data_IF_312826022782
#
_entry.id   IF_312826022782
#
_cell.length_a   1.000
_cell.length_b   1.000
_cell.length_c   1.000
_cell.angle_alpha   90.00
_cell.angle_beta   90.00
_cell.angle_gamma   90.00
#
_symmetry.space_group_name_H-M   'P 1'
#
loop_
_entity.id
_entity.type
_entity.pdbx_description
1 polymer ?
#
# COMPACT_ATOMS: atom_id res chain seq x y z
N UNK A 1 27.24 49.36 -5.02
CA UNK A 1 26.50 48.08 -5.67
C UNK A 1 26.69 47.62 -4.44
N UNK A 2 27.62 46.62 -3.64
CA UNK A 2 26.71 45.85 -2.79
C UNK A 2 26.27 46.31 -1.29
N UNK A 3 26.34 47.38 -1.15
CA UNK A 3 25.43 48.34 -0.03
C UNK A 3 23.78 47.43 -0.67
N UNK A 4 23.20 47.84 -2.05
CA UNK A 4 22.10 47.65 -1.88
C UNK A 4 21.71 46.32 -1.67
N UNK A 5 22.59 45.52 -1.89
CA UNK A 5 21.93 43.37 -2.01
C UNK A 5 22.12 43.53 -0.83
N UNK A 6 22.93 43.82 0.33
CA UNK A 6 23.00 43.62 1.48
C UNK A 6 21.66 44.30 1.89
N UNK A 7 21.52 46.06 2.03
CA UNK A 7 19.80 46.13 2.13
C UNK A 7 18.87 45.52 1.84
N UNK A 8 18.53 44.91 0.68
CA UNK A 8 17.74 44.30 0.37
C UNK A 8 17.33 42.34 0.76
N UNK A 9 18.63 41.97 1.35
CA UNK A 9 18.92 40.64 2.27
C UNK A 9 18.15 41.04 3.70
N UNK A 10 18.98 41.95 4.57
CA UNK A 10 18.13 42.42 4.92
C UNK A 10 17.32 42.70 5.29
N UNK A 11 16.22 43.27 4.52
CA UNK A 11 14.79 43.75 4.49
C UNK A 11 14.41 42.74 4.15
N UNK A 12 14.52 41.46 3.74
CA UNK A 12 13.71 40.38 3.07
C UNK A 12 14.04 39.37 5.00
N UNK A 13 15.35 39.46 5.27
CA UNK A 13 15.19 38.81 6.41
C UNK A 13 14.77 39.31 7.95
N UNK A 14 14.61 40.35 7.86
CA UNK A 14 13.15 41.19 8.76
C UNK A 14 11.67 40.70 7.92
N UNK A 15 11.78 40.76 7.08
CA UNK A 15 10.19 40.49 6.50
C UNK A 15 9.56 39.07 6.90
N UNK A 16 10.92 38.07 6.50
CA UNK A 16 10.59 36.64 6.67
C UNK A 16 10.54 36.20 8.55
N UNK A 17 11.22 36.88 9.25
CA UNK A 17 11.37 36.98 10.74
C UNK A 17 10.49 37.50 11.37
N UNK A 18 9.61 38.49 10.56
CA UNK A 18 8.64 39.04 11.08
C UNK A 18 6.88 38.46 10.47
N UNK A 19 7.20 37.66 9.54
CA UNK A 19 6.27 36.31 9.34
C UNK A 19 5.65 35.65 10.34
N UNK A 20 4.74 35.55 10.63
CA UNK A 20 4.53 34.31 11.75
C UNK A 20 4.86 32.85 10.85
N UNK A 21 5.44 32.26 12.37
CA UNK A 21 5.98 30.91 11.24
C UNK A 21 4.76 30.23 11.29
N UNK A 22 5.05 29.62 9.65
CA UNK A 22 4.30 28.70 8.43
C UNK A 22 4.45 27.65 9.30
N UNK A 23 2.18 27.48 9.85
CA UNK A 23 2.17 26.75 11.11
C UNK A 23 2.62 25.09 10.04
N UNK A 24 3.62 24.88 11.17
CA UNK A 24 3.88 23.18 11.03
C UNK A 24 2.62 22.11 10.45
N UNK A 25 2.15 21.56 8.94
CA UNK A 25 1.25 21.08 8.79
C UNK A 25 1.04 19.65 9.29
N UNK A 26 0.83 19.46 10.65
CA UNK A 26 0.03 18.58 11.77
C UNK A 26 -0.68 17.79 11.23
N UNK A 27 -1.08 18.49 9.60
CA UNK A 27 -2.58 17.52 9.33
C UNK A 27 -2.17 15.81 9.43
N UNK A 28 -1.20 15.21 9.63
CA UNK A 28 -1.51 13.49 9.86
C UNK A 28 -0.47 13.49 10.97
N UNK A 29 -0.55 13.80 12.26
CA UNK A 29 -0.61 13.22 13.12
C UNK A 29 -0.64 11.86 13.41
N UNK A 30 -0.07 11.01 13.20
CA UNK A 30 -0.52 9.30 13.53
C UNK A 30 -1.09 8.90 14.91
N UNK A 31 -2.47 8.82 14.76
CA UNK A 31 -3.07 8.51 16.13
C UNK A 31 -2.58 6.73 15.74
N UNK A 32 -3.08 6.24 14.88
CA UNK A 32 -2.71 4.80 14.63
C UNK A 32 -2.06 4.62 13.30
N UNK A 33 -0.76 3.95 13.78
CA UNK A 33 -0.13 3.28 12.50
C UNK A 33 -0.65 2.92 10.92
N UNK A 34 -1.83 1.90 11.23
CA UNK A 34 -2.44 1.20 10.75
C UNK A 34 -3.75 1.64 9.87
N UNK A 35 -4.21 2.80 9.82
CA UNK A 35 -5.33 2.89 9.66
C UNK A 35 -5.92 2.77 8.20
N UNK A 36 -4.60 2.48 7.52
CA UNK A 36 -4.51 2.54 5.81
C UNK A 36 -5.28 1.17 5.67
N UNK A 37 -5.35 0.33 7.03
CA UNK A 37 -6.29 -1.07 6.53
C UNK A 37 -8.06 -0.79 6.43
N UNK A 38 -8.45 0.48 6.64
CA UNK A 38 -9.95 0.73 6.70
C UNK A 38 -10.45 1.15 5.27
N UNK A 39 -9.31 1.41 4.53
CA UNK A 39 -9.35 2.31 3.07
C UNK A 39 -9.83 0.94 2.51
N UNK A 40 -10.90 1.16 1.20
CA UNK A 40 -11.46 -0.01 0.43
C UNK A 40 -10.64 -0.56 -0.85
N UNK A 41 -9.46 0.78 -1.15
CA UNK A 41 -9.00 0.62 -2.22
C UNK A 41 -7.30 -0.37 -1.91
N UNK A 42 -7.15 -0.24 -0.63
CA UNK A 42 -6.05 -0.81 0.29
C UNK A 42 -6.86 -2.71 0.37
N UNK A 43 -7.92 -2.70 0.47
CA UNK A 43 -8.72 -4.15 0.39
C UNK A 43 -8.66 -4.39 -0.69
N UNK A 44 -8.86 -4.01 -1.81
CA UNK A 44 -8.98 -4.26 -3.26
C UNK A 44 -7.76 -4.47 -3.54
N UNK A 45 -6.98 -3.91 -3.49
CA UNK A 45 -5.59 -4.37 -3.84
C UNK A 45 -4.98 -5.68 -3.43
N UNK A 46 -5.04 -5.64 -1.50
CA UNK A 46 -4.50 -7.11 -1.64
C UNK A 46 -5.16 -8.39 -2.18
N UNK A 47 -6.87 -8.24 -2.52
CA UNK A 47 -7.51 -9.61 -3.09
C UNK A 47 -7.09 -9.46 -4.89
N UNK A 48 -6.27 -8.22 -5.02
CA UNK A 48 -5.64 -8.04 -6.69
C UNK A 48 -4.38 -9.16 -6.45
N UNK A 49 -4.01 -8.22 -5.45
CA UNK A 49 -2.25 -9.61 -5.19
C UNK A 49 -2.68 -10.45 -4.74
N UNK A 50 -3.62 -11.31 -4.30
CA UNK A 50 -3.79 -12.68 -3.47
C UNK A 50 -4.11 -13.18 -5.16
N UNK A 51 -4.86 -12.68 -5.95
CA UNK A 51 -5.09 -13.46 -6.81
C UNK A 51 -4.15 -13.47 -8.00
N UNK A 52 -3.50 -12.53 -8.20
CA UNK A 52 -2.34 -12.68 -8.84
C UNK A 52 -1.19 -13.65 -8.33
N UNK A 53 -0.55 -13.72 -7.32
CA UNK A 53 0.27 -14.36 -6.62
C UNK A 53 -0.36 -16.12 -7.02
N UNK A 54 -1.88 -16.44 -7.05
CA UNK A 54 -2.14 -17.87 -7.13
C UNK A 54 -2.58 -17.82 -8.12
N UNK A 55 -2.27 -16.76 -9.80
CA UNK A 55 -2.38 -17.09 -10.64
C UNK A 55 -0.27 -17.46 -11.53
N UNK A 56 -0.43 -16.69 -10.69
CA UNK A 56 1.39 -16.67 -11.38
C UNK A 56 2.29 -18.07 -10.33
N UNK A 57 1.76 -18.55 -9.20
CA UNK A 57 2.04 -19.33 -9.36
C UNK A 57 1.75 -20.98 -9.74
N UNK A 58 0.99 -21.11 -10.45
CA UNK A 58 0.60 -21.57 -11.47
C UNK A 58 1.12 -21.72 -12.74
N UNK A 59 1.98 -20.80 -13.67
CA UNK A 59 2.89 -20.82 -14.10
C UNK A 59 4.15 -21.72 -14.43
N UNK A 60 4.65 -22.36 -15.55
CA UNK A 60 5.55 -23.22 -16.01
C UNK A 60 6.84 -21.84 -15.79
N UNK A 61 7.85 -22.64 -15.17
CA UNK A 61 9.19 -22.24 -15.10
C UNK A 61 9.46 -21.13 -16.17
N UNK A 62 9.20 -21.52 -17.59
CA UNK A 62 9.48 -20.40 -18.87
C UNK A 62 8.65 -19.18 -18.10
N UNK A 63 7.61 -18.76 -17.77
CA UNK A 63 7.25 -17.62 -17.23
C UNK A 63 7.67 -16.90 -15.48
N UNK A 64 8.57 -17.23 -15.30
CA UNK A 64 9.01 -16.84 -14.20
C UNK A 64 9.48 -15.38 -14.35
N UNK A 65 9.99 -14.77 -15.48
CA UNK A 65 10.63 -13.17 -15.30
C UNK A 65 8.82 -12.29 -15.82
N UNK A 66 8.02 -12.95 -16.11
CA UNK A 66 6.33 -12.63 -16.28
C UNK A 66 5.92 -12.34 -14.64
N UNK A 67 5.69 -13.51 -14.45
CA UNK A 67 5.51 -13.92 -12.76
C UNK A 67 6.15 -12.57 -11.75
N UNK A 68 7.63 -12.33 -11.84
CA UNK A 68 8.07 -11.78 -10.83
C UNK A 68 7.84 -10.37 -10.84
N UNK A 69 7.25 -9.68 -12.63
CA UNK A 69 7.21 -8.71 -12.82
C UNK A 69 5.65 -8.11 -12.36
N UNK A 70 5.00 -8.92 -12.49
CA UNK A 70 3.51 -8.68 -12.31
C UNK A 70 3.33 -8.68 -10.50
N UNK A 71 3.81 -10.04 -9.98
CA UNK A 71 3.45 -10.28 -8.08
C UNK A 71 4.20 -8.95 -7.82
N UNK A 72 5.34 -8.10 -8.19
CA UNK A 72 6.19 -6.93 -8.04
C UNK A 72 5.10 -5.28 -8.02
N UNK A 73 4.96 -5.48 -9.25
CA UNK A 73 3.55 -4.64 -9.21
C UNK A 73 2.79 -4.52 -8.71
N UNK A 74 1.53 -5.76 -8.39
CA UNK A 74 0.54 -6.24 -7.36
C UNK A 74 0.91 -5.49 -5.93
N UNK A 75 1.81 -6.07 -5.76
CA UNK A 75 2.64 -5.46 -4.35
C UNK A 75 2.98 -4.03 -4.01
N UNK A 76 3.18 -3.47 -5.19
CA UNK A 76 3.94 -1.98 -4.95
C UNK A 76 2.55 -1.19 -5.23
N UNK A 77 1.63 -1.68 -5.55
CA UNK A 77 0.01 -1.14 -5.30
C UNK A 77 0.10 -0.84 -4.04
N UNK A 78 -0.30 -1.78 -2.84
CA UNK A 78 -0.21 -1.95 -1.77
C UNK A 78 0.67 -0.89 -0.99
N UNK A 79 1.84 -1.93 -1.25
CA UNK A 79 3.16 -0.88 -0.38
C UNK A 79 3.16 0.65 -0.80
N UNK A 80 3.02 1.50 -1.89
CA UNK A 80 2.62 2.86 -2.01
C UNK A 80 1.11 3.11 -1.03
N UNK A 81 0.08 2.73 -0.80
CA UNK A 81 -0.82 3.07 -0.22
C UNK A 81 -0.19 3.16 1.25
N UNK A 82 0.19 2.22 1.86
CA UNK A 82 0.95 1.98 3.04
C UNK A 82 1.82 2.73 3.35
N UNK A 83 2.85 3.20 2.72
CA UNK A 83 4.08 3.97 2.79
C UNK A 83 3.72 5.41 2.68
N UNK A 84 2.93 5.30 1.68
CA UNK A 84 2.18 6.87 1.57
C UNK A 84 0.95 7.58 2.87
N UNK A 85 0.53 6.48 3.32
CA UNK A 85 -0.33 6.33 4.36
C UNK A 85 0.80 6.55 5.47
N UNK A 86 1.50 6.60 5.50
CA UNK A 86 2.80 6.60 7.07
C UNK A 86 3.39 8.44 6.76
N UNK A 87 3.30 8.86 5.32
CA UNK A 87 3.78 10.16 4.98
C UNK A 87 3.29 11.48 6.13
N UNK A 88 4.49 12.67 6.72
CA UNK A 88 4.12 13.39 7.31
C UNK A 88 3.10 14.17 6.86
N UNK A 89 2.74 14.88 5.42
CA UNK A 89 1.64 15.37 4.95
C UNK A 89 1.15 15.13 3.67
N UNK A 90 -0.06 15.46 3.82
CA UNK A 90 -1.31 15.07 2.70
C UNK A 90 -0.71 14.87 1.17
N UNK A 91 0.12 16.15 1.22
CA UNK A 91 0.74 15.96 -0.02
C UNK A 91 1.70 15.03 -0.59
N UNK A 92 2.54 14.84 0.20
CA UNK A 92 3.02 12.97 0.19
C UNK A 92 2.26 12.26 0.11
N UNK A 93 1.35 12.60 0.76
CA UNK A 93 0.18 11.04 0.17
C UNK A 93 -0.17 10.97 -0.75
N UNK A 94 -0.23 12.34 -1.73
CA UNK A 94 -1.01 12.54 -2.96
C UNK A 94 -0.20 11.63 -3.81
N UNK A 95 1.84 12.14 -3.40
CA UNK A 95 2.27 11.32 -4.24
C UNK A 95 2.59 9.51 -4.54
N UNK A 96 2.70 9.40 -3.41
CA UNK A 96 2.48 8.13 -3.13
C UNK A 96 0.73 7.31 -3.91
N UNK A 97 -0.19 7.97 -3.50
CA UNK A 97 -1.03 7.18 -4.08
C UNK A 97 -1.06 7.17 -5.69
N UNK A 98 -0.46 8.55 -6.44
CA UNK A 98 0.03 8.51 -7.57
C UNK A 98 0.89 7.06 -7.86
N UNK A 99 1.85 6.64 -7.00
CA UNK A 99 2.83 5.53 -7.82
C UNK A 99 1.64 4.24 -7.66
N UNK A 100 1.10 4.17 -7.01
CA UNK A 100 0.28 2.98 -6.56
C UNK A 100 -0.57 3.13 -7.35
N UNK A 101 -1.20 4.42 -8.45
CA UNK A 101 -2.15 4.05 -9.58
C UNK A 101 -1.02 3.39 -10.75
N UNK A 102 0.63 4.01 -10.96
CA UNK A 102 0.90 4.06 -11.71
C UNK A 102 1.74 1.96 -11.89
N UNK A 103 1.42 1.48 -10.76
CA UNK A 103 1.68 0.21 -10.73
C UNK A 103 0.64 -0.62 -11.01
N UNK A 104 -0.31 -0.07 -10.73
CA UNK A 104 -2.21 -0.85 -10.68
C UNK A 104 -2.31 -0.69 -12.52
N UNK A 105 -1.74 0.17 -13.11
CA UNK A 105 -1.75 0.19 -14.58
C UNK A 105 -0.68 -0.55 -15.42
N UNK A 106 0.44 -0.76 -14.41
CA UNK A 106 1.10 -2.28 -15.15
C UNK A 106 0.42 -3.27 -14.66
N UNK A 107 -0.03 -4.08 -13.51
CA UNK A 107 -0.92 -5.14 -13.49
C UNK A 107 -2.16 -4.98 -14.58
N UNK A 108 -2.50 -4.69 -14.84
CA UNK A 108 -3.71 -3.80 -15.80
C UNK A 108 -2.69 -4.16 -17.42
N UNK A 109 -1.74 -4.16 -17.31
CA UNK A 109 -0.99 -4.56 -18.87
C UNK A 109 -0.63 -6.09 -18.81
N UNK A 110 -0.08 -6.20 -17.52
CA UNK A 110 0.53 -7.13 -17.48
C UNK A 110 -0.90 -8.24 -17.52
N UNK A 111 -2.13 -8.77 -16.82
CA UNK A 111 -3.41 -9.19 -17.37
C UNK A 111 -3.86 -9.28 -18.54
N UNK A 112 -3.71 -8.11 -18.82
CA UNK A 112 -4.14 -8.07 -20.46
C UNK A 112 -3.21 -8.86 -21.27
N UNK A 113 -1.04 -8.75 -21.13
CA UNK A 113 -0.36 -9.65 -22.22
C UNK A 113 -0.97 -10.91 -21.42
N UNK A 114 -1.07 -11.16 -20.25
CA UNK A 114 -1.53 -12.27 -20.23
C UNK A 114 -2.67 -13.44 -20.99
N UNK A 115 -3.24 -12.58 -21.22
CA UNK A 115 -4.91 -13.03 -21.65
C UNK A 115 -4.61 -13.17 -23.12
N UNK A 116 -3.73 -12.38 -24.22
CA UNK A 116 -3.12 -12.54 -25.34
C UNK A 116 -2.26 -13.63 -25.68
N UNK A 117 -1.30 -14.15 -24.80
CA UNK A 117 -0.71 -14.80 -24.87
C UNK A 117 -1.13 -16.04 -24.22
N UNK A 118 -2.92 -16.43 -24.26
CA UNK A 118 -3.07 -17.52 -23.97
C UNK A 118 -3.14 -18.26 -22.73
N UNK A 119 -2.43 -17.34 -21.47
CA UNK A 119 -2.19 -18.02 -20.10
C UNK A 119 -3.58 -17.76 -19.04
N UNK A 120 -4.13 -16.70 -19.32
CA UNK A 120 -5.03 -16.12 -18.92
C UNK A 120 -6.78 -16.31 -19.35
N UNK A 121 -7.22 -17.34 -18.94
CA UNK A 121 -8.56 -17.35 -19.95
C UNK A 121 -9.58 -16.47 -20.14
N UNK A 122 -10.58 -16.30 -20.72
CA UNK A 122 -11.77 -15.13 -20.96
C UNK A 122 -12.99 -15.56 -20.60
N UNK A 123 -13.65 -15.66 -19.80
CA UNK A 123 -15.24 -16.03 -19.84
C UNK A 123 -16.20 -14.58 -19.55
N UNK A 124 -16.87 -14.42 -20.51
CA UNK A 124 -17.79 -13.10 -20.27
C UNK A 124 -18.81 -13.60 -19.23
N UNK A 125 -18.75 -12.28 -18.20
CA UNK A 125 -19.82 -12.31 -17.11
C UNK A 125 -19.09 -12.48 -15.89
N UNK A 126 -18.18 -13.84 -16.13
CA UNK A 126 -17.09 -13.93 -14.92
C UNK A 126 -16.81 -12.68 -13.68
N UNK A 127 -16.89 -12.33 -12.86
CA UNK A 127 -16.55 -11.82 -11.82
C UNK A 127 -16.36 -11.99 -9.92
N UNK A 128 -15.84 -11.25 -9.28
CA UNK A 128 -15.87 -11.71 -7.84
C UNK A 128 -16.72 -12.41 -7.18
N UNK A 129 -17.97 -11.62 -7.37
CA UNK A 129 -19.26 -11.64 -7.15
C UNK A 129 -19.43 -13.16 -7.51
N UNK A 130 -19.08 -13.61 -8.65
CA UNK A 130 -19.23 -14.82 -9.20
C UNK A 130 -18.63 -16.51 -8.88
N UNK A 131 -17.02 -15.96 -8.05
CA UNK A 131 -16.68 -16.96 -7.10
C UNK A 131 -17.14 -16.92 -5.76
N UNK A 132 -18.25 -16.23 -5.27
CA UNK A 132 -18.51 -15.60 -3.86
C UNK A 132 -17.72 -15.16 -3.53
N UNK A 133 -17.13 -14.17 -3.45
CA UNK A 133 -15.92 -13.15 -3.16
C UNK A 133 -16.70 -11.74 -3.01
N UNK A 134 -17.64 -11.55 -2.13
CA UNK A 134 -18.01 -10.31 -1.48
C UNK A 134 -16.98 -9.19 -1.01
N UNK A 135 -16.97 -7.92 -1.41
CA UNK A 135 -15.66 -7.04 -1.71
C UNK A 135 -15.95 -6.48 0.03
N UNK A 136 -16.84 -6.18 0.43
CA UNK A 136 -17.30 -5.81 1.70
C UNK A 136 -16.71 -7.01 2.68
N UNK A 137 -17.34 -8.12 2.43
CA UNK A 137 -17.26 -9.48 3.59
C UNK A 137 -15.24 -9.54 3.64
N UNK A 138 -14.74 -9.52 2.31
CA UNK A 138 -13.31 -9.07 2.04
C UNK A 138 -12.96 -8.28 3.06
N UNK A 139 -13.13 -7.41 2.83
CA UNK A 139 -12.78 -6.00 3.53
C UNK A 139 -12.77 -6.82 5.02
N UNK A 140 -13.66 -6.76 5.70
CA UNK A 140 -13.59 -7.45 7.02
C UNK A 140 -12.77 -8.37 7.80
N UNK A 141 -12.74 -9.06 6.82
CA UNK A 141 -12.33 -10.31 6.85
C UNK A 141 -10.61 -9.63 7.47
N UNK A 142 -10.20 -9.04 6.31
CA UNK A 142 -8.85 -9.28 5.86
C UNK A 142 -8.38 -7.70 6.91
N UNK A 143 -9.43 -6.57 7.89
CA UNK A 143 -8.91 -6.05 8.76
C UNK A 143 -8.68 -7.41 9.86
N UNK A 144 -9.65 -7.94 10.51
CA UNK A 144 -9.65 -8.88 11.20
C UNK A 144 -8.21 -9.39 10.86
N UNK A 145 -7.72 -10.22 10.16
CA UNK A 145 -6.68 -10.61 10.00
C UNK A 145 -5.35 -9.83 9.73
N UNK A 146 -5.60 -8.41 9.66
CA UNK A 146 -3.94 -7.60 10.35
C UNK A 146 -4.55 -7.00 11.54
N UNK A 147 -5.45 -6.58 11.89
CA UNK A 147 -5.61 -6.18 13.37
C UNK A 147 -5.69 -7.25 14.26
N UNK A 148 -5.61 -8.45 14.75
CA UNK A 148 -6.00 -9.59 15.22
C UNK A 148 -4.58 -9.70 15.66
N UNK A 149 -4.10 -8.64 16.87
CA UNK A 149 -3.36 -9.06 17.77
C UNK A 149 -3.67 -10.72 18.31
N UNK A 150 -2.65 -11.88 18.47
CA UNK A 150 -3.13 -13.27 19.07
C UNK A 150 -3.66 -13.12 20.09
N UNK A 151 -4.59 -13.50 19.89
CA UNK A 151 -5.90 -13.82 20.80
C UNK A 151 -5.88 -14.86 21.86
N UNK A 152 -4.93 -15.25 22.81
CA UNK A 152 -5.38 -15.68 23.99
C UNK A 152 -5.29 -17.27 23.12
N UNK A 153 -4.05 -18.56 23.44
CA UNK A 153 -4.47 -19.73 23.19
C UNK A 153 -3.01 -20.19 23.04
N UNK A 154 -2.09 -20.43 24.23
CA UNK A 154 -0.72 -21.15 24.09
C UNK A 154 -0.02 -20.37 23.44
N UNK A 155 1.25 -20.21 24.32
CA UNK A 155 2.10 -18.78 24.14
C UNK A 155 3.22 -19.52 23.47
N UNK A 156 3.16 -18.93 22.22
CA UNK A 156 4.89 -18.48 21.79
C UNK A 156 4.69 -17.45 21.64
N UNK A 157 5.22 -16.66 22.94
CA UNK A 157 5.47 -15.37 22.71
C UNK A 157 7.07 -15.35 21.83
N UNK A 158 6.92 -14.85 20.60
CA UNK A 158 8.34 -14.71 20.13
C UNK A 158 9.67 -14.09 21.32
N UNK A 159 10.10 -15.11 21.71
CA UNK A 159 11.72 -14.56 22.71
C UNK A 159 12.38 -13.95 21.86
N UNK A 160 12.54 -12.89 21.47
CA UNK A 160 13.71 -12.01 20.87
C UNK A 160 15.09 -11.84 21.55
N UNK A 161 14.91 -12.25 22.41
CA UNK A 161 15.59 -12.51 23.52
C UNK A 161 16.81 -13.75 23.46
N UNK A 162 16.29 -14.43 22.75
CA UNK A 162 17.14 -15.54 22.31
C UNK A 162 17.68 -15.58 21.24
N UNK A 163 18.17 -14.52 20.14
CA UNK A 163 18.61 -14.49 19.18
C UNK A 163 19.88 -14.59 19.18
N UNK A 164 20.66 -16.34 19.57
CA UNK A 164 21.69 -16.06 19.96
C UNK A 164 22.46 -15.88 18.35
N UNK A 165 22.50 -14.67 18.37
CA UNK A 165 23.90 -14.86 16.69
C UNK A 165 24.79 -15.74 16.31
N UNK A 166 24.53 -16.73 15.90
CA UNK A 166 25.16 -17.83 14.87
C UNK A 166 26.52 -17.29 14.66
N UNK A 167 26.93 -17.52 15.41
CA UNK A 167 28.65 -16.61 14.71
C UNK A 167 28.97 -18.32 14.48
N UNK A 168 29.37 -18.25 13.21
CA UNK A 168 30.06 -19.47 12.95
C UNK A 168 31.28 -19.74 13.53
N UNK A 169 31.80 -20.94 14.59
CA UNK A 169 32.69 -20.89 14.68
C UNK A 169 33.18 -22.15 13.70
N UNK A 170 33.90 -21.86 12.38
CA UNK A 170 34.54 -22.66 11.46
C UNK A 170 35.52 -23.71 12.13
N UNK A 171 35.04 -24.75 12.29
CA UNK A 171 35.76 -25.76 12.80
C UNK A 171 35.04 -27.30 11.87
N UNK A 172 35.81 -27.56 10.58
CA UNK A 172 35.69 -28.96 10.20
C UNK A 172 34.46 -29.15 9.68
N UNK A 173 34.30 -29.64 8.22
CA UNK A 173 34.12 -30.81 7.46
C UNK A 173 33.05 -32.10 8.12
N UNK A 174 31.71 -32.06 8.06
CA UNK A 174 31.01 -32.57 7.08
C UNK A 174 29.59 -31.76 7.04
N UNK A 175 29.44 -31.14 5.80
CA UNK A 175 28.17 -30.52 5.58
C UNK A 175 27.15 -31.52 5.20
N UNK A 176 26.29 -31.38 6.35
CA UNK A 176 24.60 -32.25 6.23
C UNK A 176 24.36 -31.11 5.55
N UNK A 177 24.20 -31.80 4.13
CA UNK A 177 23.23 -31.11 2.83
C UNK A 177 21.87 -31.17 3.26
N UNK A 178 21.44 -30.39 4.34
CA UNK A 178 19.61 -30.68 4.86
C UNK A 178 19.30 -30.33 3.25
N UNK A 179 18.37 -30.74 2.50
CA UNK A 179 18.17 -30.44 1.02
C UNK A 179 16.67 -29.49 1.24
N UNK A 180 16.95 -27.90 0.36
CA UNK A 180 16.03 -27.18 0.82
C UNK A 180 14.66 -27.78 0.58
N UNK A 181 14.54 -28.57 -0.37
CA UNK A 181 13.51 -28.96 -0.81
C UNK A 181 11.88 -29.27 0.49
N UNK A 182 12.92 -29.51 1.47
CA UNK A 182 12.34 -30.26 3.34
C UNK A 182 10.98 -28.56 3.32
N UNK A 183 12.00 -27.65 3.02
CA UNK A 183 10.93 -26.60 4.02
C UNK A 183 10.07 -25.74 3.69
N UNK A 184 9.14 -26.29 2.25
CA UNK A 184 8.08 -26.21 1.48
C UNK A 184 7.12 -26.56 2.06
N UNK A 185 7.01 -27.14 2.88
CA UNK A 185 5.89 -28.24 3.79
C UNK A 185 5.60 -28.13 5.08
N UNK A 186 6.36 -27.11 5.71
CA UNK A 186 6.00 -27.26 6.58
C UNK A 186 5.50 -25.71 7.69
N UNK A 187 4.74 -24.97 6.65
CA UNK A 187 3.79 -24.08 6.93
C UNK A 187 2.54 -24.23 6.18
N UNK A 188 1.78 -24.27 6.90
CA UNK A 188 0.81 -23.90 5.73
C UNK A 188 0.58 -22.64 5.65
N UNK A 189 0.26 -22.03 4.07
CA UNK A 189 -0.01 -20.95 3.51
C UNK A 189 -0.79 -20.03 4.28
N UNK A 190 -0.98 -19.06 4.41
CA UNK A 190 -1.66 -18.01 5.48
C UNK A 190 -3.09 -17.67 4.53
N UNK A 191 -4.03 -18.01 5.90
CA UNK A 191 -5.48 -18.31 5.78
C UNK A 191 -5.96 -17.34 5.95
N UNK A 192 -6.96 -16.41 5.11
CA UNK A 192 -7.72 -15.22 5.48
C UNK A 192 -8.80 -15.34 6.59
N UNK A 193 -8.97 -17.18 6.53
CA UNK A 193 -10.00 -17.09 7.49
C UNK A 193 -11.52 -16.89 6.37
N UNK A 194 -11.34 -16.27 5.06
CA UNK A 194 -12.08 -16.13 4.28
C UNK A 194 -12.46 -17.20 3.10
N UNK A 195 -13.29 -18.35 3.02
CA UNK A 195 -13.07 -19.61 2.04
C UNK A 195 -13.06 -19.20 0.80
N UNK A 196 -13.94 -18.49 -0.03
CA UNK A 196 -14.02 -17.56 -0.63
C UNK A 196 -12.50 -17.36 -1.29
N UNK A 197 -12.05 -16.88 -1.00
CA UNK A 197 -10.12 -16.74 -1.24
C UNK A 197 -9.84 -17.94 -0.90
N UNK A 198 -9.92 -18.67 0.34
CA UNK A 198 -8.59 -19.35 1.06
C UNK A 198 -8.79 -21.01 -0.18
N UNK A 199 -10.46 -21.59 -0.66
CA UNK A 199 -10.47 -22.24 -1.74
C UNK A 199 -10.77 -22.37 -2.85
N UNK A 200 -9.96 -21.01 -3.47
CA UNK A 200 -10.13 -20.45 -4.94
C UNK A 200 -9.08 -21.86 -5.54
N UNK A 201 -9.89 -22.09 -6.85
CA UNK A 201 -8.91 -22.81 -8.05
C UNK A 201 -8.23 -21.42 -8.94
N UNK A 202 -6.94 -22.08 -9.71
CA UNK A 202 -6.20 -21.26 -10.53
C UNK A 202 -6.99 -21.32 -11.58
N UNK A 203 -8.13 -22.37 -12.27
CA UNK A 203 -9.11 -22.49 -12.95
C UNK A 203 -10.01 -21.77 -13.15
N UNK A 204 -10.62 -21.03 -12.01
CA UNK A 204 -11.53 -20.27 -11.67
C UNK A 204 -11.52 -18.84 -12.06
N UNK A 205 -10.21 -18.78 -11.80
CA UNK A 205 -9.43 -17.17 -12.07
C UNK A 205 -9.55 -16.59 -13.77
N UNK A 206 -10.18 -15.38 -14.21
CA UNK A 206 -10.03 -15.50 -15.42
C UNK A 206 -9.94 -13.47 -15.94
N UNK A 207 -9.89 -13.09 -16.81
CA UNK A 207 -9.02 -12.15 -17.36
C UNK A 207 -10.53 -11.34 -17.07
N UNK A 208 -11.97 -11.33 -16.58
CA UNK A 208 -12.54 -10.36 -16.30
C UNK A 208 -12.34 -10.28 -14.60
N UNK A 209 -12.75 -10.83 -14.04
CA UNK A 209 -11.99 -11.02 -12.89
C UNK A 209 -10.86 -9.98 -12.70
N UNK A 210 -9.69 -10.06 -13.29
CA UNK A 210 -8.53 -8.97 -12.86
C UNK A 210 -9.06 -8.17 -13.17
N UNK A 211 -9.68 -7.61 -14.43
CA UNK A 211 -10.07 -6.26 -14.70
C UNK A 211 -11.05 -5.11 -13.90
N UNK A 212 -11.79 -6.29 -13.59
CA UNK A 212 -12.89 -5.76 -12.29
C UNK A 212 -12.49 -5.43 -11.93
N UNK A 213 -11.53 -6.11 -10.31
CA UNK A 213 -10.92 -5.92 -9.82
C UNK A 213 -9.56 -5.25 -9.81
N UNK A 214 -8.89 -4.57 -10.95
CA UNK A 214 -8.41 -3.42 -11.28
C UNK A 214 -9.44 -2.13 -11.45
N UNK A 215 -10.39 -1.83 -11.84
CA UNK A 215 -11.34 -1.04 -12.37
C UNK A 215 -11.89 -0.60 -10.77
N UNK A 216 -11.96 -1.15 -10.09
CA UNK A 216 -12.69 -0.67 -8.73
C UNK A 216 -11.86 -0.38 -7.74
N UNK A 217 -10.58 -0.74 -7.83
CA UNK A 217 -9.37 -0.22 -7.00
C UNK A 217 -9.08 1.26 -7.66
N UNK A 218 -8.92 1.37 -8.85
CA UNK A 218 -8.57 2.53 -9.44
C UNK A 218 -9.59 3.78 -9.10
N UNK A 219 -10.76 3.13 -8.92
CA UNK A 219 -11.99 3.94 -8.90
C UNK A 219 -12.10 4.44 -7.35
N UNK A 220 -11.66 3.60 -6.71
CA UNK A 220 -11.45 3.91 -5.44
C UNK A 220 -10.29 4.44 -4.85
N UNK A 221 -9.47 4.62 -5.34
CA UNK A 221 -8.11 5.41 -5.64
C UNK A 221 -8.13 7.17 -5.76
N UNK A 222 -9.09 6.98 -6.60
CA UNK A 222 -9.32 8.45 -7.32
C UNK A 222 -10.35 9.11 -6.75
N UNK A 223 -11.10 8.21 -5.72
CA UNK A 223 -11.91 8.83 -4.74
C UNK A 223 -11.36 8.91 -3.16
N UNK A 224 -9.95 8.37 -3.11
CA UNK A 224 -9.55 8.61 -2.07
C UNK A 224 -8.89 10.18 -2.21
N UNK A 225 -8.19 9.83 -3.69
CA UNK A 225 -7.34 10.90 -4.09
C UNK A 225 -8.04 12.50 -3.85
N UNK A 226 -8.92 12.67 -4.20
CA UNK A 226 -10.11 13.57 -4.84
C UNK A 226 -10.81 13.77 -3.44
N UNK A 227 -11.11 13.08 -2.38
CA UNK A 227 -11.27 13.68 -0.46
C UNK A 227 -9.85 13.91 -0.65
N UNK A 228 -9.09 13.89 -0.46
CA UNK A 228 -7.54 14.42 0.47
C UNK A 228 -7.08 15.49 -0.76
N UNK A 229 -7.48 15.82 -2.01
CA UNK A 229 -7.47 17.02 -2.54
C UNK A 229 -8.10 18.25 -1.66
N UNK A 230 -9.45 17.87 -1.41
CA UNK A 230 -10.65 18.98 -0.77
C UNK A 230 -10.24 19.16 0.27
N UNK A 231 -9.99 17.94 1.31
CA UNK A 231 -9.36 18.56 2.36
C UNK A 231 -8.19 19.39 2.43
N UNK A 232 -6.93 19.15 1.76
CA UNK A 232 -5.71 19.76 1.19
C UNK A 232 -6.08 21.68 1.00
N UNK A 233 -7.35 21.71 0.37
CA UNK A 233 -7.88 22.93 0.12
C UNK A 233 -8.52 23.29 1.18
N UNK A 234 -8.76 22.84 1.58
CA UNK A 234 -9.81 23.05 2.90
C UNK A 234 -8.73 23.74 3.75
N UNK A 235 -8.01 22.74 4.04
CA UNK A 235 -7.07 23.17 5.31
C UNK A 235 -5.89 24.35 4.76
N UNK A 236 -5.94 24.62 3.50
CA UNK A 236 -5.28 25.89 2.72
C UNK A 236 -5.97 27.25 3.00
N UNK A 237 -7.50 26.76 2.99
CA UNK A 237 -7.89 28.36 3.14
C UNK A 237 -8.17 28.58 4.50
N UNK A 238 -8.48 27.22 5.12
CA UNK A 238 -8.69 28.20 6.76
C UNK A 238 -7.30 28.84 6.97
N UNK A 239 -5.96 28.20 6.69
CA UNK A 239 -5.22 28.84 6.81
C UNK A 239 -4.63 30.54 6.67
N UNK A 240 -4.79 30.86 5.22
CA UNK A 240 -5.44 32.27 4.76
C UNK A 240 -6.20 33.18 5.50
N UNK A 241 -7.13 32.31 5.78
CA UNK A 241 -8.54 33.12 6.69
C UNK A 241 -7.75 33.73 8.06
N UNK A 242 -6.92 32.89 8.90
CA UNK A 242 -6.38 32.98 10.27
C UNK A 242 -4.96 34.03 10.06
N UNK A 243 -4.04 33.55 9.02
CA UNK A 243 -2.93 34.78 8.64
C UNK A 243 -3.86 36.32 8.52
N UNK A 244 -5.02 36.48 7.35
CA UNK A 244 -5.47 37.68 7.77
C UNK A 244 -6.17 38.46 8.65
N UNK A 245 -6.65 37.61 9.60
CA UNK A 245 -7.22 37.71 10.92
C UNK A 245 -5.99 38.25 11.80
N UNK A 246 -4.77 37.79 12.02
CA UNK A 246 -3.74 38.01 12.62
C UNK A 246 -3.51 39.15 11.93
N UNK A 247 -3.25 39.38 10.99
CA UNK A 247 -2.44 40.67 10.28
C UNK A 247 -3.74 41.77 10.75
N UNK A 248 -5.09 41.48 10.49
CA UNK A 248 -5.70 42.89 10.62
C UNK A 248 -5.98 43.03 12.36
N UNK A 249 -5.50 41.83 13.29
CA UNK A 249 -5.60 42.40 14.43
C UNK A 249 -3.71 43.43 14.71
N UNK A 250 -2.95 43.27 13.92
CA UNK A 250 -1.87 43.67 14.12
C UNK A 250 -1.55 44.94 13.35
N UNK A 251 -2.57 45.50 12.80
CA UNK A 251 -2.91 46.75 11.56
C UNK A 251 -4.00 47.64 13.17
N UNK A 252 -4.60 47.23 13.73
CA UNK A 252 -5.89 47.66 14.68
C UNK A 252 -5.17 48.20 15.58
N UNK A 253 -3.75 48.67 16.05
CA UNK A 253 -2.87 49.10 17.08
C UNK A 253 -2.38 49.98 16.49
#
# INVERSE_FOLDING_TARGET
MADSVVDELVKKTFRELSESPKPQQHSRVWKSSNGYIFLVPWANANLLRTLVVRFTDSLPKSHYRFKNQIDDAARSVIANIEEGFARPTTSEYLTFLGFSQGSLKEVKGDVQRARQDGLLRSVLGSSAAGLGIDLKDWHEKLKASVISKPSGGTGIKGDYRKLEEFRREDNNNHSLQIPIKSFKFLYPSFKFLYPPVDSLKVQDLTYEIFIELVNKTDWHLRKLVESLENKLARDKKYYQIEQTRIRSKIRGD
#
